data_IF_237275568747
#
_entry.id   IF_237275568747
#
_cell.length_a   1.000
_cell.length_b   1.000
_cell.length_c   1.000
_cell.angle_alpha   90.00
_cell.angle_beta   90.00
_cell.angle_gamma   90.00
#
_symmetry.space_group_name_H-M   'P 1'
#
loop_
_entity.id
_entity.type
_entity.pdbx_description
1 polymer ?
#
# COMPACT_ATOMS: atom_id res chain seq x y z
N UNK A 1 15.72 -18.03 -20.47
CA UNK A 1 16.26 -17.77 -19.73
C UNK A 1 14.98 -17.03 -18.72
N UNK A 2 13.95 -16.81 -17.69
CA UNK A 2 13.72 -16.32 -16.67
C UNK A 2 14.32 -14.93 -16.38
N UNK A 3 12.81 -13.88 -16.62
CA UNK A 3 13.08 -12.43 -16.88
C UNK A 3 13.50 -12.19 -15.36
N UNK A 4 14.26 -11.36 -15.10
CA UNK A 4 14.78 -10.67 -13.79
C UNK A 4 13.52 -9.20 -13.37
N UNK A 5 12.88 -8.78 -12.79
CA UNK A 5 12.32 -7.80 -11.94
C UNK A 5 12.79 -7.31 -10.57
N UNK A 6 13.33 -6.17 -10.19
CA UNK A 6 13.74 -5.55 -9.19
C UNK A 6 13.08 -4.29 -8.87
N UNK A 7 12.12 -4.78 -7.70
CA UNK A 7 11.19 -3.82 -6.95
C UNK A 7 12.01 -2.70 -6.19
N UNK A 8 12.01 -1.51 -6.80
CA UNK A 8 12.90 -0.43 -5.59
C UNK A 8 11.60 0.00 -5.24
N UNK A 9 11.14 0.30 -3.63
CA UNK A 9 10.67 0.83 -2.34
C UNK A 9 11.26 1.20 -1.89
N UNK A 10 10.44 2.50 -1.03
CA UNK A 10 10.34 3.50 0.04
C UNK A 10 9.46 3.08 1.05
N UNK A 11 9.88 2.92 2.45
CA UNK A 11 9.08 2.65 3.50
C UNK A 11 9.02 3.90 4.66
N UNK A 12 8.48 3.86 5.14
CA UNK A 12 7.76 5.54 5.74
C UNK A 12 8.96 5.20 6.79
N UNK A 13 9.54 6.56 7.70
CA UNK A 13 10.36 7.12 8.30
C UNK A 13 10.05 6.30 9.45
N UNK A 14 8.11 6.63 10.10
CA UNK A 14 8.12 6.40 11.24
C UNK A 14 7.92 4.57 11.45
N UNK A 15 7.59 3.69 10.50
CA UNK A 15 7.80 2.71 10.34
C UNK A 15 9.25 2.13 10.81
N UNK A 16 10.01 2.71 9.83
CA UNK A 16 11.84 2.21 9.83
C UNK A 16 12.53 2.12 11.15
N UNK A 17 11.69 3.83 11.79
CA UNK A 17 12.36 3.73 13.45
C UNK A 17 11.67 2.96 14.44
N UNK A 18 10.42 2.96 14.28
CA UNK A 18 9.78 2.05 14.75
C UNK A 18 10.67 0.44 15.11
N UNK A 19 10.77 -0.11 13.69
CA UNK A 19 11.44 -1.39 14.18
C UNK A 19 12.91 -1.39 14.78
N UNK A 20 13.54 -0.45 14.01
CA UNK A 20 15.10 -0.35 14.78
C UNK A 20 15.13 0.05 16.23
N UNK A 21 14.05 0.68 16.69
CA UNK A 21 13.98 0.91 18.19
C UNK A 21 13.28 -0.45 18.56
N UNK A 22 12.86 -1.21 18.56
CA UNK A 22 12.17 -1.60 19.22
C UNK A 22 13.13 -3.47 18.95
N UNK A 23 13.73 -3.79 17.99
CA UNK A 23 14.88 -4.45 17.69
C UNK A 23 16.15 -3.85 17.68
N UNK A 24 16.65 -3.45 18.92
CA UNK A 24 18.25 -3.11 18.89
C UNK A 24 19.57 -3.39 18.09
N UNK A 25 19.26 -5.02 18.25
CA UNK A 25 20.41 -5.50 17.45
C UNK A 25 19.41 -5.56 16.00
N UNK A 26 18.68 -5.21 15.34
CA UNK A 26 18.78 -5.28 13.90
C UNK A 26 19.51 -4.61 13.09
N UNK A 27 20.24 -3.34 13.87
CA UNK A 27 20.82 -2.55 12.44
C UNK A 27 22.80 -3.22 12.34
N UNK A 28 22.96 -4.16 13.32
CA UNK A 28 24.02 -5.31 13.48
C UNK A 28 23.95 -6.51 12.22
N UNK A 29 22.81 -6.66 12.25
CA UNK A 29 22.37 -7.57 11.23
C UNK A 29 23.49 -7.62 9.87
N UNK A 30 23.11 -8.78 9.03
CA UNK A 30 23.89 -8.66 7.80
C UNK A 30 22.65 -8.07 6.90
N UNK A 31 22.72 -7.51 5.77
CA UNK A 31 22.06 -6.88 5.11
C UNK A 31 20.58 -8.03 4.29
N UNK A 32 20.57 -9.00 4.31
CA UNK A 32 19.77 -10.28 3.91
C UNK A 32 19.06 -10.45 5.04
N UNK A 33 19.57 -10.33 6.65
CA UNK A 33 18.88 -10.66 7.65
C UNK A 33 17.38 -9.47 7.94
N UNK A 34 18.17 -7.91 7.81
CA UNK A 34 17.16 -6.66 8.13
C UNK A 34 16.28 -6.75 6.99
N UNK A 35 16.89 -7.43 6.19
CA UNK A 35 16.13 -7.09 4.71
C UNK A 35 14.58 -8.12 4.79
N UNK A 36 14.93 -9.26 5.04
CA UNK A 36 13.99 -9.87 5.28
C UNK A 36 12.98 -9.84 6.63
N UNK A 37 13.96 -9.11 8.10
CA UNK A 37 13.15 -8.58 9.03
C UNK A 37 12.36 -7.53 8.80
N UNK A 38 12.10 -6.53 7.65
CA UNK A 38 11.33 -5.69 7.45
C UNK A 38 10.19 -6.20 6.30
N UNK A 39 10.88 -6.97 5.71
CA UNK A 39 9.92 -7.64 4.68
C UNK A 39 8.49 -8.41 5.79
N UNK A 40 8.95 -9.32 6.30
CA UNK A 40 8.47 -10.21 7.84
C UNK A 40 7.34 -9.35 8.41
N UNK A 41 7.06 -7.93 8.23
CA UNK A 41 6.10 -6.76 8.78
C UNK A 41 5.34 -6.52 8.49
N UNK A 42 5.37 -7.29 6.98
CA UNK A 42 4.00 -6.84 6.18
C UNK A 42 3.77 -5.80 5.89
N UNK A 43 5.00 -4.45 6.04
CA UNK A 43 4.44 -3.31 6.33
C UNK A 43 4.38 -2.56 4.58
N UNK A 44 3.20 -1.86 4.22
CA UNK A 44 3.27 -1.12 3.02
C UNK A 44 2.74 -2.08 1.57
N UNK A 45 3.70 -2.32 0.72
CA UNK A 45 3.60 -3.24 0.09
C UNK A 45 4.76 -4.75 0.28
N UNK A 46 5.80 -4.19 1.25
CA UNK A 46 6.49 -5.27 1.58
C UNK A 46 6.91 -5.94 0.27
N UNK A 47 7.26 -7.20 0.35
CA UNK A 47 7.49 -8.37 -0.47
C UNK A 47 6.12 -9.21 -1.39
N UNK A 48 5.01 -8.06 -1.28
CA UNK A 48 4.04 -8.78 -2.11
C UNK A 48 4.29 -8.45 -3.84
N UNK A 49 4.94 -7.73 -4.05
CA UNK A 49 4.78 -7.54 -5.24
C UNK A 49 5.99 -8.71 -6.38
N UNK A 50 7.07 -8.99 -5.40
CA UNK A 50 7.90 -9.51 -5.61
C UNK A 50 7.70 -11.16 -5.47
N UNK A 51 7.39 -11.41 -4.53
CA UNK A 51 6.88 -12.82 -4.10
C UNK A 51 5.43 -13.48 -4.97
N UNK A 52 4.40 -11.92 -5.50
CA UNK A 52 3.55 -12.77 -6.41
C UNK A 52 4.56 -13.10 -7.68
N UNK A 53 4.83 -11.69 -8.06
CA UNK A 53 5.72 -11.96 -9.53
C UNK A 53 6.76 -13.00 -9.52
N UNK A 54 7.08 -13.31 -8.55
CA UNK A 54 8.37 -15.09 -8.76
C UNK A 54 6.95 -15.97 -8.62
N UNK A 55 5.94 -15.90 -8.12
CA UNK A 55 5.14 -17.14 -8.31
C UNK A 55 4.39 -17.27 -9.65
N UNK A 56 4.43 -16.11 -10.61
CA UNK A 56 4.09 -15.49 -11.56
C UNK A 56 5.11 -16.42 -13.26
N UNK A 57 6.24 -16.23 -12.52
CA UNK A 57 7.53 -17.11 -13.37
C UNK A 57 8.36 -15.76 -13.59
N UNK A 58 8.80 -15.03 -12.83
CA UNK A 58 9.90 -13.98 -12.86
C UNK A 58 10.74 -14.45 -12.07
N UNK A 59 11.99 -14.02 -12.18
CA UNK A 59 12.93 -14.24 -10.66
C UNK A 59 12.82 -12.25 -9.95
N UNK A 60 12.64 -12.13 -8.64
CA UNK A 60 12.05 -10.84 -8.70
C UNK A 60 12.30 -10.79 -7.07
N UNK A 61 13.54 -9.71 -7.23
CA UNK A 61 13.67 -9.39 -5.36
C UNK A 61 13.04 -7.63 -4.87
N UNK A 62 13.26 -7.29 -3.88
CA UNK A 62 12.59 -6.21 -3.33
C UNK A 62 14.04 -5.12 -3.22
N UNK A 63 14.38 -4.34 -3.16
CA UNK A 63 14.87 -3.25 -2.53
C UNK A 63 14.60 -1.98 -1.82
N UNK A 64 14.66 -1.90 -0.26
CA UNK A 64 14.33 -0.60 0.36
C UNK A 64 15.34 0.14 0.52
N UNK A 65 14.65 1.01 -0.52
CA UNK A 65 16.10 2.18 -0.85
C UNK A 65 16.60 2.99 -0.28
N UNK A 66 15.35 3.74 0.83
CA UNK A 66 15.79 4.93 1.97
C UNK A 66 15.91 4.05 3.34
N UNK A 67 16.09 3.15 3.50
CA UNK A 67 16.50 2.27 4.60
C UNK A 67 18.52 2.59 5.12
N UNK A 68 18.60 3.66 5.77
CA UNK A 68 19.76 3.78 5.87
C UNK A 68 20.32 2.55 6.64
N UNK A 69 19.57 2.05 7.81
CA UNK A 69 20.48 0.77 8.63
C UNK A 69 20.70 -0.24 7.31
N UNK A 70 20.00 -0.66 6.77
CA UNK A 70 19.83 -1.78 5.59
C UNK A 70 20.77 -1.43 4.50
N UNK A 71 20.92 -0.31 4.04
CA UNK A 71 21.88 -0.04 3.06
C UNK A 71 23.23 0.02 3.08
N UNK A 72 23.90 0.81 4.20
CA UNK A 72 24.81 0.90 5.41
C UNK A 72 25.19 -0.97 5.57
N UNK A 73 24.35 -1.60 6.03
CA UNK A 73 25.36 -2.90 5.84
C UNK A 73 25.28 -3.51 4.60
N UNK A 74 24.74 -3.51 3.57
CA UNK A 74 25.30 -3.57 2.21
C UNK A 74 26.52 -3.42 1.86
N UNK A 75 26.93 -2.09 2.43
CA UNK A 75 27.83 -0.93 1.92
C UNK A 75 29.02 -1.92 2.25
N UNK A 76 29.08 -1.92 3.98
CA UNK A 76 30.19 -3.05 4.67
C UNK A 76 30.44 -4.28 4.24
N UNK A 77 29.00 -5.14 3.44
CA UNK A 77 29.46 -6.19 3.40
C UNK A 77 30.17 -6.08 1.63
N UNK A 78 29.74 -5.47 1.00
CA UNK A 78 30.68 -4.95 -0.36
C UNK A 78 32.19 -4.02 -0.33
N UNK A 79 32.28 -3.56 0.16
CA UNK A 79 33.17 -2.50 0.56
C UNK A 79 32.84 -1.07 -0.34
N UNK A 80 31.56 -0.52 -0.37
CA UNK A 80 31.51 0.59 -0.75
C UNK A 80 31.44 1.60 0.33
N UNK A 81 31.23 3.01 -0.03
CA UNK A 81 31.24 3.91 0.83
C UNK A 81 29.86 4.13 1.13
N UNK A 82 29.61 3.90 2.65
CA UNK A 82 27.94 4.08 3.57
C UNK A 82 27.49 5.55 3.02
N UNK A 83 28.10 6.87 2.53
CA UNK A 83 27.75 7.74 2.80
C UNK A 83 26.79 7.89 0.77
N UNK A 84 27.70 7.69 -0.05
CA UNK A 84 27.13 7.31 -1.18
C UNK A 84 25.92 6.32 -1.56
N UNK A 85 24.56 6.89 -1.01
CA UNK A 85 23.45 6.09 -1.39
C UNK A 85 23.15 5.34 -2.87
N UNK A 86 23.29 6.34 -4.03
CA UNK A 86 23.52 5.96 -5.30
C UNK A 86 24.19 5.06 -5.47
N UNK A 87 25.61 5.36 -5.21
CA UNK A 87 26.56 4.26 -5.81
C UNK A 87 25.96 2.44 -5.03
N UNK A 88 25.91 2.80 -3.97
CA UNK A 88 24.99 1.66 -2.87
C UNK A 88 24.25 0.69 -3.93
N UNK A 89 23.02 1.61 -4.89
CA UNK A 89 21.88 0.96 -5.04
C UNK A 89 22.42 0.88 -6.59
N UNK A 90 23.29 0.93 -7.19
CA UNK A 90 24.24 0.81 -8.66
C UNK A 90 24.25 -0.36 -8.44
N UNK A 91 25.12 -0.35 -7.33
CA UNK A 91 25.80 -1.80 -7.17
C UNK A 91 25.02 -2.88 -7.20
N UNK A 92 23.91 -3.07 -6.44
CA UNK A 92 22.57 -3.93 -6.28
C UNK A 92 21.81 -4.04 -7.42
N UNK A 93 21.20 -3.00 -8.33
CA UNK A 93 20.96 -2.80 -9.41
C UNK A 93 21.84 -3.67 -10.68
N UNK A 94 23.69 -3.57 -10.42
CA UNK A 94 24.03 -4.47 -11.16
C UNK A 94 24.32 -5.89 -10.78
N UNK A 95 24.53 -6.13 -9.62
CA UNK A 95 24.39 -7.41 -9.44
C UNK A 95 23.13 -8.47 -9.45
N UNK A 96 22.18 -7.66 -9.41
CA UNK A 96 20.69 -8.55 -9.90
C UNK A 96 20.54 -8.51 -11.16
N UNK A 97 21.00 -7.46 -11.64
CA UNK A 97 20.65 -7.09 -13.20
C UNK A 97 19.66 -7.76 -14.16
N UNK A 98 18.59 -6.97 -13.63
CA UNK A 98 17.39 -6.98 -13.96
C UNK A 98 16.76 -6.58 -15.49
N UNK A 99 15.83 -7.52 -16.10
CA UNK A 99 15.35 -7.08 -17.23
C UNK A 99 14.44 -5.58 -17.07
N UNK A 100 13.46 -5.81 -15.84
CA UNK A 100 13.01 -4.25 -15.52
C UNK A 100 13.68 -4.06 -14.03
N UNK A 101 13.24 -3.19 -14.16
CA UNK A 101 13.28 -1.82 -13.08
C UNK A 101 11.88 -1.41 -12.77
N UNK A 102 11.13 -2.02 -11.33
CA UNK A 102 9.82 -1.80 -11.13
C UNK A 102 10.05 -0.33 -9.85
N UNK A 103 9.87 0.62 -10.12
CA UNK A 103 9.80 1.76 -9.36
C UNK A 103 8.26 2.22 -8.32
N UNK A 104 8.31 1.79 -7.23
CA UNK A 104 7.22 1.68 -6.40
C UNK A 104 6.81 3.12 -5.94
N UNK A 105 7.85 4.04 -6.16
CA UNK A 105 7.30 5.70 -6.18
C UNK A 105 8.11 6.28 -7.04
N UNK A 106 7.11 7.55 -7.82
CA UNK A 106 7.94 8.09 -8.91
C UNK A 106 9.11 9.30 -8.13
N UNK A 107 8.83 9.89 -7.34
CA UNK A 107 9.91 10.53 -6.90
C UNK A 107 11.26 10.09 -6.29
N UNK A 108 11.42 8.70 -6.26
CA UNK A 108 12.43 7.97 -6.08
C UNK A 108 13.91 8.85 -6.93
N UNK A 109 13.66 9.14 -7.84
CA UNK A 109 14.73 9.63 -8.20
C UNK A 109 14.42 10.65 -9.47
N UNK A 110 15.88 11.48 -9.45
CA UNK A 110 15.86 12.45 -10.49
C UNK A 110 15.90 12.25 -11.74
N UNK A 111 15.42 12.96 -12.72
CA UNK A 111 16.21 13.11 -14.41
C UNK A 111 17.64 12.15 -14.47
N UNK A 112 18.25 12.98 -13.90
CA UNK A 112 19.59 12.21 -14.78
C UNK A 112 19.67 10.94 -13.69
N UNK A 113 19.22 10.74 -12.78
CA UNK A 113 19.63 9.34 -12.24
C UNK A 113 18.78 8.25 -12.49
N UNK A 114 17.61 8.54 -12.60
CA UNK A 114 16.75 7.46 -13.77
C UNK A 114 17.18 7.58 -15.35
N UNK A 115 17.91 8.33 -15.92
CA UNK A 115 18.25 8.39 -17.18
C UNK A 115 19.70 7.30 -17.32
N UNK A 116 20.57 7.94 -16.30
CA UNK A 116 21.61 6.95 -15.95
C UNK A 116 21.54 5.79 -15.66
N UNK A 117 20.59 5.03 -14.62
CA UNK A 117 19.75 3.78 -14.69
C UNK A 117 19.23 2.72 -16.11
N UNK A 118 18.40 3.65 -16.73
CA UNK A 118 17.85 3.29 -18.19
C UNK A 118 19.15 3.04 -19.16
N UNK A 119 19.78 3.42 -19.11
CA UNK A 119 21.41 3.03 -19.61
C UNK A 119 22.13 2.24 -19.58
N UNK A 120 22.16 1.87 -17.84
CA UNK A 120 22.94 1.09 -16.95
C UNK A 120 23.01 -0.23 -17.50
N UNK A 121 24.42 -1.20 -17.86
CA UNK A 121 23.87 -2.05 -17.49
C UNK A 121 23.70 -3.09 -18.97
N UNK A 122 22.75 -3.77 -18.96
CA UNK A 122 21.60 -4.66 -20.12
C UNK A 122 20.44 -3.30 -20.49
N UNK A 123 19.99 -3.06 -21.59
CA UNK A 123 18.78 -2.62 -22.25
C UNK A 123 17.53 -3.22 -21.01
N UNK A 124 16.67 -2.13 -20.42
CA UNK A 124 15.88 -2.50 -19.66
C UNK A 124 15.20 -2.07 -19.78
N UNK A 125 14.09 -2.36 -18.70
CA UNK A 125 12.49 -1.35 -19.08
C UNK A 125 12.18 -0.94 -17.95
N UNK A 126 12.11 0.45 -17.66
CA UNK A 126 11.65 1.04 -16.30
C UNK A 126 10.32 0.92 -16.07
N UNK A 127 9.59 0.37 -15.21
CA UNK A 127 7.85 0.73 -14.96
C UNK A 127 7.69 1.27 -13.66
N UNK A 128 6.96 2.38 -13.29
CA UNK A 128 6.82 3.14 -12.46
C UNK A 128 5.64 2.92 -12.19
N UNK A 129 5.01 2.58 -10.36
CA UNK A 129 3.55 2.49 -9.85
C UNK A 129 3.13 4.03 -9.31
N UNK A 130 1.96 4.43 -9.30
CA UNK A 130 1.61 5.73 -9.03
C UNK A 130 0.07 5.19 -8.07
N UNK A 131 -0.05 5.40 -6.52
CA UNK A 131 -1.20 5.34 -5.91
C UNK A 131 -1.40 6.65 -4.60
N UNK A 132 -0.89 7.79 -5.28
CA UNK A 132 -0.68 9.34 -4.56
C UNK A 132 -0.97 10.17 -5.85
N UNK A 133 -0.81 11.26 -5.26
CA UNK A 133 -0.51 12.16 -6.38
C UNK A 133 0.72 11.98 -7.52
N UNK A 134 0.50 12.64 -8.35
CA UNK A 134 1.51 12.21 -9.18
C UNK A 134 2.52 13.26 -9.14
N UNK A 135 3.90 12.89 -8.97
CA UNK A 135 4.39 14.31 -7.89
C UNK A 135 5.20 15.21 -9.11
N UNK A 136 4.75 16.21 -9.21
CA UNK A 136 5.22 17.79 -10.06
C UNK A 136 6.74 17.41 -11.15
N UNK A 137 7.30 17.21 -11.02
CA UNK A 137 8.42 16.65 -11.53
C UNK A 137 9.23 15.35 -11.32
N UNK A 138 7.95 14.83 -11.61
CA UNK A 138 8.33 13.18 -11.86
C UNK A 138 9.17 12.84 -13.17
N UNK A 139 9.66 11.91 -13.72
CA UNK A 139 10.21 12.26 -15.07
C UNK A 139 9.80 11.06 -16.37
N UNK A 140 8.26 11.64 -16.16
CA UNK A 140 7.11 10.47 -16.97
C UNK A 140 8.02 10.16 -18.06
N UNK A 141 8.72 10.95 -18.92
CA UNK A 141 9.13 10.40 -20.01
C UNK A 141 10.00 9.14 -19.97
N UNK A 142 10.54 9.30 -18.86
CA UNK A 142 11.64 8.33 -18.92
C UNK A 142 11.45 6.44 -18.47
N UNK A 143 9.99 6.82 -18.32
CA UNK A 143 8.88 5.45 -17.85
C UNK A 143 8.37 4.40 -19.45
N UNK A 144 8.51 3.49 -19.69
CA UNK A 144 8.38 2.81 -20.99
C UNK A 144 6.26 2.27 -20.30
N UNK A 145 6.66 2.13 -18.88
CA UNK A 145 4.96 1.82 -18.44
C UNK A 145 4.69 2.38 -16.89
N UNK A 146 3.98 3.04 -16.88
CA UNK A 146 3.44 3.36 -15.40
C UNK A 146 2.17 2.84 -15.14
N UNK A 147 2.03 1.97 -13.66
CA UNK A 147 0.94 1.13 -13.20
C UNK A 147 0.46 2.11 -12.28
N UNK A 148 -0.87 2.57 -12.54
CA UNK A 148 -1.77 3.41 -11.60
C UNK A 148 -3.41 2.36 -11.10
N UNK A 149 -3.47 2.87 -9.48
CA UNK A 149 -4.57 2.69 -8.99
C UNK A 149 -5.54 3.43 -9.08
N UNK A 150 -5.22 4.60 -9.55
CA UNK A 150 -6.22 5.31 -10.00
C UNK A 150 -6.51 5.60 -11.76
N UNK A 151 -8.09 5.04 -11.91
CA UNK A 151 -8.50 4.80 -13.39
C UNK A 151 -8.73 6.19 -13.90
N UNK A 152 -8.68 7.52 -13.35
CA UNK A 152 -8.23 8.63 -14.24
C UNK A 152 -7.40 8.83 -14.16
N UNK A 153 -6.05 8.34 -13.77
CA UNK A 153 -4.65 8.78 -14.01
C UNK A 153 -4.19 7.97 -15.21
N UNK A 154 -4.80 6.98 -15.72
CA UNK A 154 -4.32 6.33 -17.23
C UNK A 154 -4.47 7.26 -18.45
N UNK A 155 -5.71 8.17 -18.37
CA UNK A 155 -5.58 9.09 -19.32
C UNK A 155 -4.76 9.97 -19.06
N UNK A 156 -4.33 10.75 -17.63
CA UNK A 156 -3.68 11.68 -18.19
C UNK A 156 -1.90 11.35 -18.22
N UNK A 157 -1.72 10.30 -17.91
CA UNK A 157 -0.41 9.93 -18.22
C UNK A 157 -0.54 9.37 -19.52
N UNK A 158 -1.11 9.02 -20.14
CA UNK A 158 -1.19 8.62 -21.46
C UNK A 158 -1.24 10.17 -22.34
N UNK A 159 -2.11 11.04 -21.84
CA UNK A 159 -1.71 12.53 -22.47
C UNK A 159 -0.37 13.06 -21.98
N UNK A 160 0.33 12.72 -21.09
CA UNK A 160 1.64 12.90 -21.12
C UNK A 160 2.47 12.38 -21.96
N UNK A 161 2.05 11.18 -22.78
CA UNK A 161 3.19 10.31 -23.43
C UNK A 161 3.74 9.44 -22.92
N UNK A 162 3.00 9.14 -21.71
CA UNK A 162 3.53 8.34 -20.85
C UNK A 162 2.53 6.59 -20.93
N UNK A 163 3.26 5.64 -21.38
CA UNK A 163 1.94 4.11 -21.25
C UNK A 163 1.72 4.11 -19.99
N UNK A 164 0.73 4.09 -19.89
CA UNK A 164 -0.41 3.65 -18.41
C UNK A 164 -1.41 2.82 -18.39
N UNK A 165 -1.78 1.66 -17.47
CA UNK A 165 -2.47 0.82 -17.22
C UNK A 165 -2.75 1.10 -15.61
N UNK A 166 -4.37 0.94 -15.95
CA UNK A 166 -4.77 0.89 -14.42
C UNK A 166 -4.74 -0.47 -13.93
N UNK A 167 -4.25 -0.67 -12.74
CA UNK A 167 -4.49 -2.03 -11.83
C UNK A 167 -5.10 -1.39 -10.06
N UNK A 168 -5.93 -2.15 -9.86
CA UNK A 168 -6.39 -1.61 -8.44
C UNK A 168 -5.54 -2.40 -7.23
N UNK A 169 -5.09 -1.99 -6.16
CA UNK A 169 -4.32 -1.97 -5.09
C UNK A 169 -5.50 -3.72 -4.80
N UNK A 170 -4.22 -4.12 -4.09
CA UNK A 170 -4.42 -5.43 -3.31
C UNK A 170 -4.54 -6.34 -1.47
N UNK A 171 -4.35 -7.47 -1.45
CA UNK A 171 -4.67 -8.05 0.05
C UNK A 171 -3.55 -8.64 0.23
N UNK A 172 -2.45 -9.63 0.81
CA UNK A 172 -1.81 -10.50 0.98
C UNK A 172 -2.34 -11.41 1.65
N UNK A 173 -2.52 -12.46 1.59
CA UNK A 173 -3.28 -13.46 2.35
C UNK A 173 -2.85 -14.27 3.61
N UNK A 174 -1.43 -14.07 3.77
CA UNK A 174 0.13 -14.50 4.12
C UNK A 174 -0.44 -14.17 5.69
N UNK A 175 -1.32 -12.24 5.56
CA UNK A 175 -1.31 -11.74 6.97
C UNK A 175 -2.37 -12.42 7.61
N UNK A 176 -3.15 -13.39 6.93
CA UNK A 176 -3.80 -13.81 7.71
C UNK A 176 -3.50 -14.98 9.19
N UNK A 177 -2.18 -15.17 8.53
CA UNK A 177 -1.47 -16.39 8.81
C UNK A 177 -0.72 -15.70 10.36
N UNK A 178 -0.53 -14.30 10.34
CA UNK A 178 -0.15 -13.28 11.68
C UNK A 178 -0.70 -13.00 12.39
N UNK A 179 -2.14 -12.58 12.37
CA UNK A 179 -3.21 -11.82 12.82
C UNK A 179 -4.45 -12.74 13.54
N UNK A 180 -4.20 -12.45 14.93
CA UNK A 180 -5.59 -12.98 15.41
C UNK A 180 -7.29 -12.41 14.98
N UNK A 181 -7.84 -13.17 14.44
CA UNK A 181 -9.27 -12.91 14.25
C UNK A 181 -10.50 -13.88 14.47
N UNK A 182 -9.99 -14.39 15.98
CA UNK A 182 -10.80 -14.99 16.25
C UNK A 182 -12.06 -14.52 17.32
N UNK A 183 -11.19 -13.05 17.95
CA UNK A 183 -11.76 -12.09 18.90
C UNK A 183 -12.32 -10.84 18.26
N UNK A 184 -13.14 -9.96 18.18
CA UNK A 184 -13.02 -8.59 17.54
C UNK A 184 -14.14 -8.13 18.83
N UNK A 185 -13.01 -7.24 19.58
CA UNK A 185 -13.43 -6.76 20.63
C UNK A 185 -13.54 -5.33 20.44
N UNK A 186 -13.32 -4.59 19.23
CA UNK A 186 -13.65 -3.43 18.98
C UNK A 186 -14.85 -3.05 17.71
N UNK A 187 -15.44 -2.57 18.57
CA UNK A 187 -17.05 -1.99 17.96
C UNK A 187 -16.76 -1.21 16.50
N UNK A 188 -16.03 -0.26 16.43
CA UNK A 188 -16.00 0.59 15.09
C UNK A 188 -14.47 1.00 15.37
N UNK A 189 -14.06 0.64 14.62
CA UNK A 189 -12.51 1.67 13.77
C UNK A 189 -12.29 2.13 12.75
N UNK A 190 -11.38 3.42 13.00
CA UNK A 190 -10.44 3.66 11.61
C UNK A 190 -9.29 3.75 11.85
N UNK A 191 -8.50 3.21 10.92
CA UNK A 191 -7.05 2.94 10.60
C UNK A 191 -6.32 3.99 9.85
N UNK A 192 -6.06 4.76 9.95
CA UNK A 192 -5.79 6.25 9.02
C UNK A 192 -4.82 7.24 9.35
N UNK A 193 -4.26 8.42 8.37
CA UNK A 193 -3.73 9.53 9.03
C UNK A 193 -5.14 10.79 9.17
N UNK A 194 -4.59 11.41 10.42
CA UNK A 194 -5.32 12.91 10.63
C UNK A 194 -4.34 13.81 10.28
N UNK A 195 -4.35 14.09 8.93
CA UNK A 195 -3.83 15.97 8.96
C UNK A 195 -5.01 17.02 8.32
N UNK A 196 -3.97 17.73 8.28
CA UNK A 196 -4.51 19.49 8.09
C UNK A 196 -4.63 19.43 6.10
N UNK A 197 -4.14 18.19 5.45
CA UNK A 197 -4.39 17.79 3.92
C UNK A 197 -5.81 17.08 3.79
N UNK A 198 -6.34 16.75 4.87
CA UNK A 198 -7.40 16.15 4.91
C UNK A 198 -8.45 16.46 5.57
N UNK A 199 -8.44 18.01 5.68
CA UNK A 199 -9.36 18.98 6.56
C UNK A 199 -10.57 18.46 6.45
N UNK A 200 -11.41 18.46 5.25
CA UNK A 200 -12.83 17.69 6.06
C UNK A 200 -13.17 16.56 5.31
N UNK A 201 -12.23 15.58 5.27
CA UNK A 201 -11.85 14.23 6.57
C UNK A 201 -11.89 14.16 7.51
N UNK A 202 -11.19 15.22 8.35
CA UNK A 202 -11.06 15.26 9.49
C UNK A 202 -12.25 15.39 10.12
N UNK A 203 -12.98 16.87 9.79
CA UNK A 203 -14.41 16.96 10.58
C UNK A 203 -15.31 15.86 10.08
N UNK A 204 -15.41 15.14 9.27
CA UNK A 204 -16.45 14.33 9.06
C UNK A 204 -16.15 13.11 9.98
N UNK A 205 -14.44 12.46 10.58
CA UNK A 205 -14.39 11.75 11.60
C UNK A 205 -14.68 12.08 13.10
N UNK A 206 -15.14 13.70 13.18
CA UNK A 206 -14.76 14.13 14.53
C UNK A 206 -16.34 13.95 14.67
N UNK A 207 -17.24 14.39 13.82
CA UNK A 207 -18.98 14.76 13.84
C UNK A 207 -19.40 12.54 14.28
N UNK A 208 -18.47 11.79 13.51
CA UNK A 208 -18.84 10.27 13.41
C UNK A 208 -18.31 10.18 14.89
N UNK A 209 -17.68 10.61 15.64
CA UNK A 209 -16.69 10.00 16.81
C UNK A 209 -17.65 11.12 18.09
N UNK A 210 -17.87 11.93 17.77
CA UNK A 210 -18.77 12.41 18.58
C UNK A 210 -20.24 11.83 19.34
N UNK A 211 -20.33 11.03 18.01
CA UNK A 211 -22.15 10.32 18.04
C UNK A 211 -22.13 8.81 17.65
N UNK A 212 -20.84 8.48 17.83
CA UNK A 212 -20.50 7.01 17.91
C UNK A 212 -18.77 6.43 18.94
N UNK A 213 -19.15 5.32 19.23
CA UNK A 213 -17.78 4.62 19.43
C UNK A 213 -16.65 4.75 19.07
N UNK A 214 -15.85 5.37 18.26
CA UNK A 214 -14.69 5.44 17.29
C UNK A 214 -13.52 4.83 17.92
N UNK A 215 -12.82 3.62 18.01
CA UNK A 215 -11.55 3.55 18.33
C UNK A 215 -10.64 4.07 16.97
N UNK A 216 -9.41 4.69 17.29
CA UNK A 216 -8.56 5.34 16.04
C UNK A 216 -7.09 4.78 16.29
N UNK A 217 -7.13 4.41 15.04
CA UNK A 217 -5.20 4.07 14.76
C UNK A 217 -4.44 5.04 13.69
N UNK A 218 -3.36 5.46 14.03
CA UNK A 218 -2.55 5.85 12.88
C UNK A 218 -2.15 7.02 13.37
N UNK A 219 -1.37 7.99 12.37
CA UNK A 219 -0.47 9.45 12.83
C UNK A 219 -1.48 10.66 12.94
N UNK A 220 -0.81 11.63 13.35
CA UNK A 220 -1.51 13.07 13.39
C UNK A 220 -2.18 13.36 14.34
N UNK A 221 -2.56 12.29 15.38
CA UNK A 221 -3.48 13.01 16.46
C UNK A 221 -2.33 13.60 17.43
N UNK A 222 -1.51 13.29 17.58
CA UNK A 222 -0.19 14.46 18.76
C UNK A 222 -0.69 15.70 17.88
N UNK A 223 -0.49 16.02 16.80
CA UNK A 223 -1.00 17.59 16.24
C UNK A 223 -2.23 18.45 16.83
N UNK A 224 -3.16 17.40 17.64
CA UNK A 224 -4.19 17.93 17.95
C UNK A 224 -4.48 18.25 19.40
N UNK A 225 -5.09 19.24 20.09
CA UNK A 225 -5.20 20.24 20.91
C UNK A 225 -5.66 18.91 21.92
N UNK A 226 -5.26 19.08 23.67
CA UNK A 226 -5.63 17.81 24.34
C UNK A 226 -6.91 18.16 24.82
N UNK A 227 -7.79 16.94 25.34
CA UNK A 227 -9.41 16.57 24.94
C UNK A 227 -9.97 16.73 23.81
N UNK A 228 -9.40 16.95 22.98
CA UNK A 228 -9.82 16.76 21.21
C UNK A 228 -10.85 15.55 21.11
N UNK A 229 -11.97 15.69 20.67
CA UNK A 229 -12.56 14.35 20.83
C UNK A 229 -12.05 13.05 20.06
N UNK A 230 -11.04 13.09 19.05
CA UNK A 230 -10.31 12.12 18.35
C UNK A 230 -9.04 11.60 18.78
N UNK A 231 -8.72 11.91 20.07
CA UNK A 231 -7.75 11.71 20.77
C UNK A 231 -8.14 10.28 22.23
N UNK A 232 -9.47 10.96 22.07
CA UNK A 232 -9.98 10.02 23.40
C UNK A 232 -10.28 8.81 23.79
N UNK A 233 -10.18 8.19 22.18
CA UNK A 233 -9.70 6.78 21.92
C UNK A 233 -8.68 6.16 20.97
N UNK A 234 -7.89 7.04 21.01
CA UNK A 234 -6.68 7.31 19.71
C UNK A 234 -5.56 5.92 20.63
N UNK A 235 -5.13 5.07 19.48
CA UNK A 235 -4.74 4.23 19.75
C UNK A 235 -2.92 3.90 19.64
N UNK A 236 -2.19 5.73 18.96
CA UNK A 236 -0.98 5.88 18.31
C UNK A 236 -1.48 5.16 16.95
N UNK A 237 -0.03 5.45 16.50
CA UNK A 237 0.60 4.66 14.85
C UNK A 237 0.41 3.39 14.53
N UNK A 238 0.34 2.53 13.91
CA UNK A 238 0.01 1.29 14.00
C UNK A 238 1.01 1.13 12.60
N UNK A 239 1.42 0.40 11.94
CA UNK A 239 2.13 -0.44 10.48
C UNK A 239 2.12 -1.72 10.44
N UNK A 240 2.63 -2.30 9.98
CA UNK A 240 2.76 -3.54 9.42
C UNK A 240 1.07 -4.36 10.03
N UNK A 241 2.28 -5.57 10.55
CA UNK A 241 1.17 -6.43 11.34
C UNK A 241 0.24 -6.10 12.41
N UNK A 242 0.95 -4.96 12.77
CA UNK A 242 -0.01 -4.02 13.67
C UNK A 242 -1.39 -3.22 13.36
N UNK A 243 -1.50 -2.87 12.49
CA UNK A 243 -2.04 -2.19 11.57
C UNK A 243 -3.46 -3.32 11.06
N UNK A 244 -2.95 -4.08 10.70
CA UNK A 244 -3.50 -5.89 10.24
C UNK A 244 -4.29 -5.96 11.64
N UNK A 245 -3.82 -6.41 12.74
CA UNK A 245 -4.34 -6.61 13.82
C UNK A 245 -5.03 -5.34 14.05
N UNK A 246 -5.43 -4.42 13.84
CA UNK A 246 -6.60 -3.77 14.22
C UNK A 246 -7.51 -4.09 13.68
N UNK A 247 -7.87 -4.61 12.07
CA UNK A 247 -8.50 -4.54 11.74
C UNK A 247 -8.88 -5.60 11.89
N UNK A 248 -8.28 -7.16 12.20
CA UNK A 248 -8.62 -8.27 12.65
C UNK A 248 -9.50 -8.08 14.23
N UNK A 249 -9.36 -7.50 14.80
CA UNK A 249 -9.86 -7.34 16.11
C UNK A 249 -11.08 -6.06 15.56
N UNK A 250 -11.34 -5.77 14.65
CA UNK A 250 -12.49 -4.64 14.33
C UNK A 250 -13.77 -5.52 14.18
N UNK A 251 -15.03 -4.90 14.30
CA UNK A 251 -16.39 -5.81 13.73
C UNK A 251 -16.74 -4.81 12.58
N UNK A 252 -16.73 -3.49 12.93
CA UNK A 252 -16.52 -2.58 11.57
C UNK A 252 -14.95 -1.59 11.15
N UNK A 253 -14.74 -1.28 10.26
CA UNK A 253 -14.17 -0.26 9.59
C UNK A 253 -14.73 0.48 8.44
N UNK A 254 -14.26 1.96 9.30
CA UNK A 254 -14.89 3.05 8.90
C UNK A 254 -13.59 3.06 7.97
N UNK A 255 -13.95 3.52 6.21
CA UNK A 255 -13.25 4.02 5.26
C UNK A 255 -13.54 5.39 4.81
N UNK A 256 -12.78 6.00 4.52
CA UNK A 256 -13.11 7.46 3.45
C UNK A 256 -11.77 7.61 2.69
N UNK A 257 -12.02 8.23 1.44
CA UNK A 257 -10.92 8.44 0.51
C UNK A 257 -10.59 9.38 0.98
N UNK A 258 -9.22 9.94 -0.25
CA UNK A 258 -8.61 11.18 0.21
C UNK A 258 -8.73 11.80 -1.37
N UNK A 259 -8.74 13.35 -1.25
CA UNK A 259 -9.19 14.21 -2.34
C UNK A 259 -8.77 13.77 -3.86
N UNK A 260 -7.57 12.97 -4.03
CA UNK A 260 -7.14 12.75 -5.34
C UNK A 260 -7.19 11.71 -5.88
N UNK A 261 -8.34 10.70 -5.07
CA UNK A 261 -9.46 9.85 -5.44
C UNK A 261 -10.35 10.57 -6.50
N UNK A 262 -10.63 11.72 -6.16
CA UNK A 262 -11.69 12.17 -7.16
C UNK A 262 -13.05 11.15 -7.00
N UNK A 263 -13.82 10.56 -7.59
CA UNK A 263 -15.01 10.18 -7.49
C UNK A 263 -14.45 8.73 -7.80
N UNK A 264 -13.29 8.35 -7.19
CA UNK A 264 -13.06 7.03 -7.26
C UNK A 264 -12.75 6.18 -6.44
N UNK A 265 -12.93 4.82 -6.09
CA UNK A 265 -12.41 4.08 -4.89
C UNK A 265 -11.23 3.84 -5.15
N UNK A 266 -10.19 3.88 -4.40
CA UNK A 266 -8.67 3.26 -4.19
C UNK A 266 -7.99 3.47 -3.07
N UNK A 267 -8.11 2.98 -2.09
CA UNK A 267 -7.03 2.80 -1.10
C UNK A 267 -6.81 1.70 -0.75
N UNK A 268 -5.82 1.16 0.34
CA UNK A 268 -5.37 -0.11 0.61
C UNK A 268 -6.37 -0.54 1.15
N UNK A 269 -7.47 0.95 1.77
CA UNK A 269 -8.19 0.15 3.23
C UNK A 269 -9.36 -0.94 3.02
N UNK A 270 -9.76 -0.42 1.46
CA UNK A 270 -10.68 -1.32 0.79
C UNK A 270 -10.37 -3.02 1.00
N UNK A 271 -9.10 -3.26 0.77
CA UNK A 271 -8.63 -4.77 0.93
C UNK A 271 -8.20 -5.24 1.95
N UNK A 272 -7.46 -4.34 2.84
CA UNK A 272 -6.78 -4.90 4.24
C UNK A 272 -8.21 -4.77 5.11
N UNK A 273 -9.24 -4.28 5.43
CA UNK A 273 -10.05 -4.36 6.48
C UNK A 273 -10.91 -5.35 5.89
N UNK A 274 -11.23 -5.10 4.64
CA UNK A 274 -12.26 -6.58 3.67
C UNK A 274 -11.64 -7.81 3.81
N UNK A 275 -10.11 -8.07 3.79
CA UNK A 275 -9.45 -9.32 3.95
C UNK A 275 -9.27 -9.37 5.10
N UNK A 276 -8.81 -8.59 6.05
CA UNK A 276 -8.79 -8.98 7.40
C UNK A 276 -10.16 -9.74 7.95
N UNK A 277 -11.55 -9.73 7.66
CA UNK A 277 -12.56 -9.41 7.72
C UNK A 277 -13.62 -9.03 8.60
N UNK A 278 -13.05 -7.79 8.44
CA UNK A 278 -13.74 -6.19 9.36
C UNK A 278 -14.92 -6.08 8.22
N UNK A 279 -16.37 -5.83 8.80
CA UNK A 279 -17.27 -5.26 7.95
C UNK A 279 -16.87 -3.68 7.37
N UNK A 280 -16.53 -3.30 6.13
CA UNK A 280 -15.91 -2.07 5.16
C UNK A 280 -17.37 -1.27 5.41
N UNK A 281 -17.31 -0.01 6.01
CA UNK A 281 -18.39 0.68 5.50
C UNK A 281 -17.12 2.35 5.15
N UNK A 282 -17.15 2.12 3.86
CA UNK A 282 -16.76 3.55 3.17
C UNK A 282 -17.51 4.07 2.27
N UNK A 283 -17.19 5.73 2.23
CA UNK A 283 -17.31 6.49 1.14
C UNK A 283 -18.29 5.98 -0.21
N UNK A 284 -19.08 6.35 -0.61
CA UNK A 284 -19.39 5.90 -2.17
C UNK A 284 -18.59 6.17 -2.94
N UNK A 285 -18.14 5.92 -4.15
CA UNK A 285 -17.41 6.32 -5.13
C UNK A 285 -18.06 5.26 -6.41
N UNK A 286 -18.02 6.05 -7.75
CA UNK A 286 -18.75 5.77 -8.95
C UNK A 286 -18.06 4.02 -9.16
N UNK A 287 -16.92 3.98 -9.19
CA UNK A 287 -16.70 2.25 -9.59
C UNK A 287 -16.34 1.80 -8.13
N UNK A 288 -16.75 1.71 -7.38
CA UNK A 288 -17.32 0.76 -5.96
C UNK A 288 -17.38 -0.63 -6.36
N UNK A 289 -18.62 -0.43 -7.44
CA UNK A 289 -19.38 -1.70 -7.45
C UNK A 289 -18.66 -2.59 -8.58
N UNK A 290 -17.51 -2.12 -9.24
CA UNK A 290 -16.63 -2.96 -9.61
C UNK A 290 -15.86 -3.70 -9.15
N UNK A 291 -15.69 -3.01 -7.91
CA UNK A 291 -14.59 -3.90 -6.61
C UNK A 291 -15.36 -4.92 -6.02
N UNK A 292 -16.44 -4.23 -5.27
CA UNK A 292 -17.39 -5.14 -4.22
C UNK A 292 -18.93 -4.64 -5.00
N UNK A 293 -19.83 -6.02 -3.98
CA UNK A 293 -20.86 -5.66 -4.36
C UNK A 293 -21.42 -4.74 -2.91
N UNK A 294 -21.92 -3.99 -3.27
CA UNK A 294 -22.36 -2.68 -2.17
C UNK A 294 -23.78 -3.29 -1.83
N UNK A 295 -23.74 -3.30 -0.17
CA UNK A 295 -25.01 -3.85 0.39
C UNK A 295 -24.70 -5.30 0.96
N UNK A 296 -23.79 -5.97 -0.03
CA UNK A 296 -23.70 -7.60 -0.09
C UNK A 296 -22.20 -7.99 0.52
N UNK A 297 -21.12 -7.52 0.18
CA UNK A 297 -19.61 -7.41 0.52
C UNK A 297 -19.08 -6.49 1.06
N UNK A 298 -19.63 -4.96 0.85
CA UNK A 298 -19.25 -4.06 1.89
C UNK A 298 -20.64 -2.98 1.65
N UNK A 299 -20.11 -2.06 2.68
CA UNK A 299 -21.39 -0.53 2.88
C UNK A 299 -20.92 0.51 2.28
N UNK A 300 -22.07 1.22 1.62
CA UNK A 300 -21.36 2.75 1.35
C UNK A 300 -22.22 3.73 1.88
N UNK A 301 -21.65 5.04 2.42
CA UNK A 301 -22.61 5.65 3.10
C UNK A 301 -22.18 7.12 1.80
N UNK A 302 -22.76 8.48 1.74
CA UNK A 302 -23.03 9.32 0.76
C UNK A 302 -22.75 10.47 1.47
N UNK A 303 -23.48 10.32 3.31
CA UNK A 303 -23.52 11.44 4.26
C UNK A 303 -22.93 10.89 5.42
N UNK A 304 -22.58 11.79 5.90
CA UNK A 304 -22.21 11.26 7.92
C UNK A 304 -23.09 11.16 8.45
N UNK A 305 -24.53 11.55 8.29
CA UNK A 305 -25.58 11.16 8.77
C UNK A 305 -26.12 9.56 8.62
N UNK A 306 -25.56 9.41 7.05
CA UNK A 306 -25.92 7.82 6.79
C UNK A 306 -24.76 7.18 7.30
N UNK A 307 -24.00 7.57 7.19
CA UNK A 307 -22.55 6.73 8.04
C UNK A 307 -22.59 6.33 9.55
N UNK A 308 -23.27 7.21 10.07
CA UNK A 308 -23.79 7.06 11.86
C UNK A 308 -24.69 6.39 11.64
N UNK A 309 -25.50 6.45 10.88
CA UNK A 309 -27.22 5.49 11.14
C UNK A 309 -26.33 4.12 10.46
N UNK A 310 -25.79 3.96 9.65
CA UNK A 310 -25.25 2.48 9.30
C UNK A 310 -24.09 2.34 10.15
N UNK A 311 -23.80 2.72 10.86
CA UNK A 311 -23.08 2.36 12.04
C UNK A 311 -23.52 1.66 13.52
N UNK A 312 -24.76 2.35 13.12
CA UNK A 312 -25.89 2.06 14.52
C UNK A 312 -26.41 0.89 14.12
N UNK A 313 -27.09 0.79 13.11
CA UNK A 313 -27.58 0.10 12.57
C UNK A 313 -27.00 -1.48 12.50
N UNK A 314 -25.59 -1.53 12.31
CA UNK A 314 -24.83 -2.86 11.57
C UNK A 314 -23.87 -3.60 13.68
N UNK A 315 -23.94 -2.42 14.56
CA UNK A 315 -24.04 -2.40 15.77
C UNK A 315 -25.03 -3.01 16.28
N UNK A 316 -26.02 -3.01 15.95
CA UNK A 316 -27.34 -3.39 16.70
C UNK A 316 -27.94 -4.95 15.87
N UNK A 317 -27.52 -5.32 14.55
CA UNK A 317 -27.61 -6.57 13.79
C UNK A 317 -26.64 -7.04 13.48
N UNK A 318 -25.72 -7.62 14.39
CA UNK A 318 -24.11 -8.04 14.23
C UNK A 318 -24.66 -8.93 13.06
N UNK A 319 -25.58 -9.90 12.86
CA UNK A 319 -25.38 -10.98 11.96
C UNK A 319 -25.43 -10.50 10.62
N UNK A 320 -26.47 -9.15 10.32
CA UNK A 320 -26.00 -9.12 9.33
C UNK A 320 -24.40 -8.69 8.60
N UNK A 321 -24.18 -7.75 9.63
CA UNK A 321 -22.28 -7.08 9.43
C UNK A 321 -21.86 -8.52 9.40
N UNK A 322 -21.92 -9.52 10.12
CA UNK A 322 -21.08 -11.14 10.21
C UNK A 322 -21.11 -11.42 8.63
N UNK A 323 -22.42 -11.19 8.21
CA UNK A 323 -22.68 -11.76 6.64
C UNK A 323 -21.90 -10.87 5.79
N UNK A 324 -22.27 -9.99 5.58
CA UNK A 324 -21.26 -9.31 5.08
C UNK A 324 -20.17 -8.62 4.70
N UNK A 325 -19.25 -8.98 6.17
CA UNK A 325 -17.88 -8.97 6.25
C UNK A 325 -17.27 -10.06 5.82
N UNK A 326 -18.24 -11.06 6.02
CA UNK A 326 -17.84 -12.51 5.35
C UNK A 326 -17.67 -12.53 4.02
N UNK A 327 -18.81 -12.17 2.79
CA UNK A 327 -18.49 -12.33 1.69
C UNK A 327 -17.53 -11.04 1.11
N UNK A 328 -17.45 -10.09 2.01
CA UNK A 328 -16.44 -8.88 1.39
C UNK A 328 -14.95 -9.62 1.69
N UNK A 329 -15.14 -10.54 2.46
CA UNK A 329 -13.39 -11.38 2.67
C UNK A 329 -13.29 -12.36 1.46
N UNK A 330 -14.32 -13.19 1.23
CA UNK A 330 -14.04 -14.08 0.62
C UNK A 330 -14.03 -13.22 -1.11
N UNK A 331 -14.67 -11.76 -1.58
CA UNK A 331 -14.33 -11.50 -2.30
C UNK A 331 -13.03 -11.05 -2.96
N UNK A 332 -12.67 -10.60 -1.39
CA UNK A 332 -10.82 -9.75 -1.59
C UNK A 332 -9.90 -11.01 -1.59
N UNK A 333 -10.29 -11.94 -1.21
CA UNK A 333 -8.95 -13.21 -1.34
C UNK A 333 -9.02 -13.70 -2.52
N UNK A 334 -10.56 -14.20 -3.35
CA UNK A 334 -10.55 -14.68 -4.30
C UNK A 334 -10.32 -13.42 -5.68
N UNK A 335 -10.44 -11.97 -6.11
CA UNK A 335 -10.14 -11.44 -6.89
C UNK A 335 -9.44 -10.22 -6.68
N UNK A 336 -8.76 -10.09 -4.89
CA UNK A 336 -8.14 -8.98 -5.05
C UNK A 336 -6.89 -8.84 -4.11
N UNK A 337 -6.41 -10.35 -4.09
CA UNK A 337 -5.12 -10.79 -3.98
C UNK A 337 -4.28 -9.97 -5.11
N UNK A 338 -3.08 -9.82 -4.00
CA UNK A 338 -1.40 -9.68 -4.71
C UNK A 338 -1.24 -10.98 -5.64
N UNK A 339 -0.94 -11.97 -5.82
CA UNK A 339 -0.74 -12.79 -5.95
C UNK A 339 -1.85 -12.97 -8.07
N UNK A 340 -2.96 -12.46 -7.53
CA UNK A 340 -3.85 -12.36 -8.92
C UNK A 340 -3.55 -11.06 -9.38
N UNK A 341 -3.33 -10.05 -9.03
CA UNK A 341 -2.87 -9.02 -9.66
C UNK A 341 -1.20 -9.05 -10.37
N UNK A 342 -0.67 -10.03 -9.80
CA UNK A 342 1.24 -10.34 -10.23
C UNK A 342 0.91 -11.00 -11.50
N UNK A 343 -0.16 -11.70 -11.24
CA UNK A 343 -0.31 -12.70 -13.13
C UNK A 343 -0.28 -11.57 -14.27
N UNK A 344 -1.18 -10.59 -13.67
CA UNK A 344 -1.76 -9.21 -14.95
C UNK A 344 -0.52 -8.74 -15.12
N UNK A 345 0.58 -8.06 -14.23
CA UNK A 345 1.45 -7.67 -14.13
C UNK A 345 2.26 -8.28 -15.00
N UNK A 346 2.73 -9.67 -14.50
CA UNK A 346 3.72 -10.58 -15.54
C UNK A 346 3.73 -10.43 -16.81
N UNK A 347 1.96 -10.46 -16.92
CA UNK A 347 1.58 -10.76 -18.42
C UNK A 347 2.15 -9.52 -19.12
N UNK A 348 2.05 -8.24 -18.61
CA UNK A 348 2.47 -6.70 -18.87
C UNK A 348 3.77 -6.76 -19.24
N UNK A 349 4.71 -7.07 -18.39
CA UNK A 349 5.81 -7.17 -18.58
C UNK A 349 6.64 -7.79 -19.45
N UNK A 350 6.14 -9.10 -19.74
CA UNK A 350 6.06 -9.96 -20.96
C UNK A 350 6.06 -9.26 -22.34
N UNK A 351 4.92 -8.98 -22.26
CA UNK A 351 4.26 -7.80 -23.74
C UNK A 351 5.81 -6.71 -23.84
N UNK A 352 5.75 -5.93 -22.80
CA UNK A 352 6.71 -4.94 -22.74
C UNK A 352 7.89 -4.78 -23.09
N UNK A 353 8.45 -6.37 -22.57
CA UNK A 353 10.00 -7.05 -22.73
C UNK A 353 10.06 -7.34 -24.91
N UNK A 354 9.07 -7.82 -24.96
CA UNK A 354 8.91 -8.56 -26.05
C UNK A 354 8.50 -7.64 -26.89
N UNK A 355 8.26 -6.19 -26.46
CA UNK A 355 7.71 -4.88 -27.92
C UNK A 355 6.28 -5.14 -28.34
N UNK A 356 5.64 -5.88 -27.80
CA UNK A 356 4.33 -6.27 -27.91
C UNK A 356 3.42 -5.20 -27.51
N UNK A 357 2.07 -4.65 -28.08
CA UNK A 357 1.42 -3.80 -27.49
C UNK A 357 0.59 -4.59 -26.32
N UNK A 358 0.42 -3.46 -25.09
CA UNK A 358 0.14 -3.67 -23.79
C UNK A 358 -1.54 -4.02 -23.59
N UNK A 359 -2.30 -4.96 -23.45
CA UNK A 359 -3.29 -5.27 -23.26
C UNK A 359 -3.90 -5.79 -22.07
#
# INVERSE_FOLDING_TARGET
MMNRCLFLNTFYDGFLKQEYSRHKTLASLSYKEQLTHLNDQLFGDSDFYSSGLTAAGFEAEDLIVNCRHLQSAYAREHGIDEQDLFAIIQKQIHEFDPDVLYLQDLSLFQDAHLQFLSNFGRHRKIVGQIASPIPEHAPLHLYDLVITSFPHFVDRLRAAGTQSIFQPLAFDSRVLDRIDTTSRPVDVSFVGGISSMHAKGTQSLIDIAERTTLDIWGYGADTLPEGHILKKRHHGPVFGIDLFQAFGRSKITLNRHIDVAENNANNMRLFEATGCGALLITDYKDNLNSLFEIGEEVVAYRSVEEAISLIGYYRDHPEAARRIAKAGQERTLRDHSYKARMVDTARWLHQLLDGEPLS
#
